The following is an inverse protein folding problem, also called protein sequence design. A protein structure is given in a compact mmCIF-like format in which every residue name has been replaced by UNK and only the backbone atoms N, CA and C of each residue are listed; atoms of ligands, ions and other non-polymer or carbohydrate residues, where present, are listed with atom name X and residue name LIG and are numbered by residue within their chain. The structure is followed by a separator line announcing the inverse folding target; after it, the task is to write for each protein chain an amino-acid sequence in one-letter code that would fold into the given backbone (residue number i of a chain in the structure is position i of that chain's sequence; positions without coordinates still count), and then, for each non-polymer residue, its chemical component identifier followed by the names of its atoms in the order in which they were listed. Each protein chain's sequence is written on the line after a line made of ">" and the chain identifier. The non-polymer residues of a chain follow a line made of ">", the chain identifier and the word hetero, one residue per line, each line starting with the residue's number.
data_IF_063581908594
#
_entry.id   IF_063581908594
#
_cell.length_a   1.000
_cell.length_b   1.000
_cell.length_c   1.000
_cell.angle_alpha   90.00
_cell.angle_beta   90.00
_cell.angle_gamma   90.00
#
_symmetry.space_group_name_H-M   'P 1'
#
loop_
_entity.id
_entity.type
_entity.pdbx_description
1 polymer ?
#
# COMPACT_ATOMS: atom_id res chain seq x y z
N UNK A 1 36.38 6.52 -43.65
CA UNK A 1 36.78 6.56 -44.74
C UNK A 1 35.00 6.70 -45.33
N UNK A 2 34.46 8.64 -45.79
CA UNK A 2 34.91 9.42 -46.14
C UNK A 2 34.10 8.90 -47.87
N UNK A 3 33.29 9.63 -48.67
CA UNK A 3 32.17 10.41 -48.81
C UNK A 3 31.78 11.08 -50.26
N UNK A 4 30.53 10.98 -50.00
CA UNK A 4 29.83 11.80 -51.45
C UNK A 4 29.79 11.56 -52.18
N UNK A 5 28.35 11.46 -52.59
CA UNK A 5 27.94 11.96 -54.28
C UNK A 5 26.73 12.61 -53.68
N UNK A 6 26.03 13.91 -53.79
CA UNK A 6 25.78 14.93 -55.01
C UNK A 6 24.26 14.57 -55.31
N UNK A 7 23.41 15.71 -55.68
CA UNK A 7 23.01 17.03 -55.62
C UNK A 7 21.85 17.22 -55.70
N UNK A 8 21.23 18.08 -55.50
CA UNK A 8 19.98 19.22 -55.88
C UNK A 8 18.64 19.01 -55.08
N UNK A 9 18.34 20.27 -54.09
CA UNK A 9 18.25 21.63 -54.19
C UNK A 9 16.53 21.45 -55.13
N UNK A 10 15.76 22.19 -54.61
CA UNK A 10 14.92 23.10 -54.40
C UNK A 10 14.57 23.60 -53.43
N UNK A 11 14.19 24.85 -52.94
CA UNK A 11 13.93 26.24 -51.82
C UNK A 11 12.80 26.20 -51.29
N UNK A 12 12.51 25.97 -49.91
CA UNK A 12 11.36 26.36 -49.62
C UNK A 12 11.91 27.05 -48.04
N UNK A 13 11.42 28.68 -48.14
CA UNK A 13 11.27 29.69 -47.37
C UNK A 13 11.79 29.79 -45.64
N UNK A 14 12.74 30.45 -45.30
CA UNK A 14 12.63 31.26 -43.92
C UNK A 14 11.32 31.01 -43.13
N UNK A 15 11.39 30.15 -42.20
CA UNK A 15 10.92 30.68 -40.86
C UNK A 15 11.67 30.55 -39.80
N UNK A 16 12.17 31.65 -39.48
CA UNK A 16 13.65 31.68 -38.55
C UNK A 16 12.34 31.94 -37.16
N UNK A 17 11.95 31.04 -36.71
CA UNK A 17 10.94 30.83 -35.37
C UNK A 17 11.75 30.84 -34.17
N UNK A 18 12.54 31.58 -33.81
CA UNK A 18 13.25 31.86 -32.77
C UNK A 18 12.31 31.78 -31.73
N UNK A 19 11.86 30.49 -31.40
CA UNK A 19 11.89 30.29 -29.65
C UNK A 19 12.77 30.77 -29.04
N UNK A 20 12.97 31.91 -28.83
CA UNK A 20 13.78 32.01 -27.75
C UNK A 20 12.54 31.72 -26.36
N UNK A 21 13.29 30.38 -25.42
CA UNK A 21 12.57 30.34 -24.32
C UNK A 21 12.41 31.90 -23.36
N UNK A 22 11.35 32.26 -23.42
CA UNK A 22 11.14 33.30 -21.77
C UNK A 22 11.88 32.37 -20.94
N UNK A 23 13.24 33.48 -20.77
CA UNK A 23 13.83 33.03 -19.24
C UNK A 23 13.29 34.21 -18.92
N UNK A 24 12.25 33.62 -17.67
CA UNK A 24 11.29 34.75 -16.78
C UNK A 24 12.16 35.36 -15.86
N UNK A 25 13.01 36.06 -16.28
CA UNK A 25 13.73 37.16 -15.59
C UNK A 25 13.38 38.19 -14.74
N UNK A 26 13.23 37.76 -13.79
CA UNK A 26 11.90 38.44 -12.35
C UNK A 26 12.80 39.58 -11.92
N UNK A 27 14.18 40.09 -12.34
CA UNK A 27 14.60 41.15 -11.97
C UNK A 27 14.99 42.08 -12.85
N UNK A 28 14.17 42.26 -14.34
CA UNK A 28 14.44 43.63 -15.80
C UNK A 28 12.93 44.03 -15.62
N UNK A 29 12.88 45.41 -14.95
CA UNK A 29 12.01 46.52 -15.56
C UNK A 29 12.06 46.75 -16.82
N UNK A 30 12.71 46.06 -18.12
CA UNK A 30 12.81 46.76 -19.27
C UNK A 30 11.96 46.65 -20.23
N UNK A 31 10.70 46.05 -20.29
CA UNK A 31 9.41 45.62 -20.73
C UNK A 31 8.29 46.81 -20.90
N UNK A 32 8.05 47.54 -20.11
CA UNK A 32 6.78 48.37 -20.16
C UNK A 32 6.67 49.45 -18.63
N UNK A 33 7.56 50.61 -19.48
CA UNK A 33 7.37 51.52 -18.11
C UNK A 33 6.05 52.05 -17.68
N UNK A 34 4.85 51.99 -18.62
CA UNK A 34 3.74 53.11 -17.66
C UNK A 34 2.42 52.00 -17.88
N UNK A 35 2.43 51.00 -17.70
CA UNK A 35 2.04 49.60 -17.02
C UNK A 35 2.59 49.22 -15.79
N UNK A 36 3.82 49.45 -15.31
CA UNK A 36 4.33 49.14 -14.69
C UNK A 36 4.52 49.74 -13.38
N UNK A 37 3.92 50.42 -12.72
CA UNK A 37 4.02 51.13 -11.38
C UNK A 37 5.35 49.96 -10.86
N UNK A 38 6.92 50.46 -10.39
CA UNK A 38 7.79 49.73 -10.21
C UNK A 38 6.78 49.51 -8.51
N UNK A 39 6.56 48.67 -8.80
CA UNK A 39 6.45 47.78 -7.65
C UNK A 39 7.30 46.47 -7.51
N UNK A 40 8.45 46.86 -7.76
CA UNK A 40 9.74 45.98 -7.46
C UNK A 40 9.29 45.27 -5.87
N UNK A 41 8.80 44.09 -6.27
CA UNK A 41 8.26 43.31 -5.43
C UNK A 41 9.63 43.00 -4.25
N UNK A 42 9.90 43.36 -3.27
CA UNK A 42 11.14 43.27 -2.74
C UNK A 42 11.44 41.94 -2.26
N UNK A 43 11.50 40.86 -3.37
CA UNK A 43 12.32 40.00 -2.83
C UNK A 43 13.17 39.54 -1.81
N UNK A 44 12.89 38.98 -0.60
CA UNK A 44 13.66 38.54 0.39
C UNK A 44 13.79 36.75 0.59
N UNK A 45 14.53 36.60 0.76
CA UNK A 45 14.93 34.74 0.83
C UNK A 45 15.16 35.53 2.57
N UNK A 46 14.40 33.99 3.31
CA UNK A 46 14.56 34.04 4.25
C UNK A 46 14.73 32.61 4.88
N UNK A 47 15.70 32.04 5.20
CA UNK A 47 16.44 31.26 5.34
C UNK A 47 15.95 30.86 7.04
N UNK A 48 15.32 29.68 7.33
CA UNK A 48 14.51 29.13 8.90
C UNK A 48 15.40 28.27 8.92
N UNK A 49 16.94 28.36 9.50
CA UNK A 49 17.49 27.64 10.11
C UNK A 49 17.08 27.24 12.03
N UNK A 50 16.79 27.69 12.44
CA UNK A 50 16.55 27.57 13.49
C UNK A 50 14.25 26.83 13.86
N UNK A 51 13.93 26.96 12.96
CA UNK A 51 12.78 26.97 12.57
C UNK A 51 11.93 25.40 12.74
N UNK A 52 12.63 24.49 12.05
CA UNK A 52 12.01 23.40 11.68
C UNK A 52 12.74 22.32 13.08
N UNK A 53 11.34 22.45 13.67
CA UNK A 53 11.54 21.14 14.94
C UNK A 53 10.94 20.03 14.59
N UNK A 54 11.59 18.82 14.82
CA UNK A 54 10.99 17.93 14.54
C UNK A 54 9.74 17.64 15.75
N UNK A 55 8.53 18.00 15.44
CA UNK A 55 7.53 17.64 16.57
C UNK A 55 7.30 15.65 17.02
N UNK A 56 7.22 15.27 16.54
CA UNK A 56 6.75 13.75 16.64
C UNK A 56 6.88 13.07 15.37
N UNK A 57 7.17 11.93 15.38
CA UNK A 57 6.92 10.40 14.27
C UNK A 57 6.41 9.01 14.95
N UNK A 58 5.47 8.82 14.08
CA UNK A 58 4.66 8.56 13.92
C UNK A 58 4.45 6.64 12.83
N UNK A 59 5.34 5.66 13.87
CA UNK A 59 5.13 4.16 12.83
C UNK A 59 3.93 2.80 12.92
N UNK A 60 3.61 3.12 11.91
CA UNK A 60 2.40 2.04 11.89
C UNK A 60 1.62 2.82 11.02
N UNK A 61 2.11 4.06 10.38
CA UNK A 61 1.36 4.47 9.38
C UNK A 61 1.20 3.76 7.49
N UNK A 62 0.05 3.54 6.66
CA UNK A 62 -1.41 3.74 7.09
C UNK A 62 -1.86 2.84 8.69
N UNK A 63 -2.94 3.46 9.46
CA UNK A 63 -3.42 3.28 10.42
C UNK A 63 -4.19 1.93 9.45
N UNK A 64 -4.25 0.82 10.63
CA UNK A 64 -5.23 -0.64 10.41
C UNK A 64 -6.79 0.00 10.12
N UNK A 65 -6.89 -0.23 8.90
CA UNK A 65 -8.47 0.40 8.03
C UNK A 65 -8.42 1.05 6.76
N UNK A 66 -6.80 1.91 6.92
CA UNK A 66 -7.10 3.03 6.41
C UNK A 66 -6.24 3.20 5.06
N UNK A 67 -5.51 1.70 5.00
CA UNK A 67 -5.29 1.52 3.86
C UNK A 67 -6.10 0.87 2.41
N UNK A 68 -6.00 1.96 1.51
CA UNK A 68 -6.59 0.69 0.21
C UNK A 68 -5.91 -0.49 -0.19
N UNK A 69 -5.23 -0.58 -0.21
CA UNK A 69 -4.01 -1.86 -0.92
C UNK A 69 -2.68 -2.18 0.26
N UNK A 70 -2.06 -3.15 0.07
CA UNK A 70 -1.19 -3.93 1.13
C UNK A 70 -0.03 -4.66 -0.01
N UNK A 71 0.94 -4.73 0.79
CA UNK A 71 1.95 -5.40 0.52
C UNK A 71 2.31 -6.40 0.94
N UNK A 72 2.10 -8.04 0.23
CA UNK A 72 2.97 -9.12 0.71
C UNK A 72 4.40 -9.03 0.17
N UNK A 73 5.57 -9.04 1.17
CA UNK A 73 6.34 -9.17 0.50
C UNK A 73 7.39 -10.60 1.47
N UNK A 74 8.03 -10.79 0.95
CA UNK A 74 9.52 -11.68 1.07
C UNK A 74 10.97 -11.40 0.46
N UNK A 75 11.08 -10.85 0.88
CA UNK A 75 12.87 -10.71 0.99
C UNK A 75 13.99 -11.41 1.42
N UNK A 76 14.04 -12.69 2.18
CA UNK A 76 14.78 -13.48 2.32
C UNK A 76 14.81 -12.78 3.57
N UNK A 77 16.10 -12.82 4.37
CA UNK A 77 16.49 -12.00 5.31
C UNK A 77 15.97 -10.45 5.76
N UNK A 78 15.85 -9.84 4.52
CA UNK A 78 15.90 -8.51 4.91
C UNK A 78 14.85 -7.71 5.28
N UNK A 79 13.40 -8.65 4.13
CA UNK A 79 11.71 -7.86 4.76
C UNK A 79 10.90 -9.03 4.75
N UNK A 80 10.47 -8.79 5.54
CA UNK A 80 8.74 -10.10 5.77
C UNK A 80 7.43 -9.47 5.98
N UNK A 81 6.63 -8.93 5.11
CA UNK A 81 5.28 -8.71 5.36
C UNK A 81 4.30 -9.62 4.87
N UNK A 82 3.39 -9.64 6.01
CA UNK A 82 2.32 -10.98 5.43
C UNK A 82 0.78 -9.66 5.74
N UNK A 83 -0.22 -10.96 5.80
CA UNK A 83 -1.59 -10.16 6.15
C UNK A 83 -2.26 -10.89 6.78
N UNK A 84 -3.28 -10.35 7.42
CA UNK A 84 -4.25 -10.86 8.05
C UNK A 84 -5.72 -10.73 7.49
N UNK A 85 -6.45 -10.97 7.58
CA UNK A 85 -7.65 -11.21 6.82
C UNK A 85 -8.67 -11.78 8.05
N UNK A 86 -9.66 -11.22 8.26
CA UNK A 86 -10.87 -11.59 9.59
C UNK A 86 -12.24 -11.57 8.47
N UNK A 87 -12.86 -12.89 8.66
CA UNK A 87 -14.10 -14.02 8.41
C UNK A 87 -14.64 -13.89 9.63
N UNK A 88 -14.91 -13.28 10.41
CA UNK A 88 -15.54 -13.36 12.04
C UNK A 88 -16.82 -13.79 11.50
N UNK A 89 -17.89 -13.45 10.80
CA UNK A 89 -19.06 -14.10 10.72
C UNK A 89 -19.19 -14.73 9.61
N UNK A 90 -19.33 -15.66 9.99
CA UNK A 90 -19.70 -17.07 8.74
C UNK A 90 -21.20 -17.87 9.03
N UNK A 91 -22.09 -17.83 7.62
CA UNK A 91 -22.62 -18.54 7.14
C UNK A 91 -23.32 -20.20 7.88
N UNK A 92 -24.34 -20.38 8.62
CA UNK A 92 -24.30 -22.16 9.34
C UNK A 92 -25.36 -22.61 8.26
N UNK A 93 -25.80 -21.69 7.53
CA UNK A 93 -27.37 -22.28 6.57
C UNK A 93 -27.15 -21.95 5.15
N UNK A 94 -27.19 -22.60 3.72
CA UNK A 94 -27.54 -22.50 2.64
C UNK A 94 -28.98 -22.45 2.16
N UNK A 95 -29.42 -21.67 1.24
CA UNK A 95 -30.80 -21.84 0.49
C UNK A 95 -30.59 -22.41 -0.75
N UNK A 96 -31.40 -22.96 -1.19
CA UNK A 96 -31.40 -24.12 -2.35
C UNK A 96 -32.95 -23.72 -2.93
N UNK A 97 -32.88 -23.12 -4.17
CA UNK A 97 -33.92 -22.68 -5.38
C UNK A 97 -34.78 -23.18 -5.29
N UNK A 98 -35.99 -22.30 -4.67
CA UNK A 98 -37.61 -23.22 -4.31
C UNK A 98 -37.42 -24.35 -3.61
N UNK A 99 -36.58 -24.17 -2.38
CA UNK A 99 -37.14 -24.79 -1.06
C UNK A 99 -38.16 -23.97 0.03
N UNK A 100 -38.94 -24.79 0.48
CA UNK A 100 -39.58 -23.75 1.69
C UNK A 100 -39.10 -23.19 2.66
N UNK A 101 -37.59 -23.49 3.03
CA UNK A 101 -36.28 -23.06 4.15
C UNK A 101 -34.97 -23.84 3.38
N UNK A 102 -34.63 -22.75 4.48
CA UNK A 102 -32.73 -22.67 4.05
C UNK A 102 -32.35 -24.03 5.26
N UNK A 103 -31.11 -24.64 4.68
CA UNK A 103 -30.57 -26.07 4.77
C UNK A 103 -29.39 -25.81 5.38
N UNK A 104 -29.49 -26.87 6.28
CA UNK A 104 -27.86 -26.39 7.35
C UNK A 104 -26.67 -26.59 6.60
N UNK A 105 -25.62 -26.36 6.48
CA UNK A 105 -24.72 -26.24 5.89
C UNK A 105 -24.00 -27.64 6.54
N UNK A 106 -23.21 -28.98 5.80
CA UNK A 106 -22.68 -29.87 6.45
C UNK A 106 -21.32 -30.48 5.94
N UNK A 107 -21.20 -29.79 4.91
CA UNK A 107 -20.15 -29.84 4.17
C UNK A 107 -19.39 -28.54 3.67
N UNK A 108 -18.37 -28.30 2.91
CA UNK A 108 -18.07 -27.24 2.09
C UNK A 108 -17.15 -28.49 0.64
N UNK A 109 -17.95 -27.86 -0.19
CA UNK A 109 -17.31 -28.71 -1.41
C UNK A 109 -16.05 -28.61 -2.64
N UNK A 110 -16.43 -27.16 -1.69
CA UNK A 110 -15.19 -25.92 -2.86
C UNK A 110 -15.17 -24.66 -1.86
N UNK A 111 -13.93 -24.52 -1.60
CA UNK A 111 -13.47 -22.94 -1.04
C UNK A 111 -11.98 -22.05 -2.09
N UNK A 112 -12.43 -21.31 -2.31
CA UNK A 112 -11.38 -20.22 -3.43
C UNK A 112 -11.55 -18.85 -2.29
N UNK A 113 -10.14 -18.50 -2.08
CA UNK A 113 -10.23 -17.26 -1.80
C UNK A 113 -9.69 -16.69 -3.09
N UNK A 114 -10.53 -15.24 -3.25
CA UNK A 114 -10.29 -14.72 -4.29
C UNK A 114 -9.66 -13.26 -3.95
N UNK A 115 -8.99 -12.52 -4.43
CA UNK A 115 -7.83 -11.24 -4.28
C UNK A 115 -7.21 -10.47 -6.06
N UNK A 116 -7.80 -9.00 -5.97
CA UNK A 116 -7.18 -8.42 -6.83
C UNK A 116 -5.25 -8.04 -6.42
N UNK A 117 -4.46 -8.42 -7.36
CA UNK A 117 -3.11 -7.50 -7.50
C UNK A 117 -3.17 -6.56 -8.31
N UNK A 118 -2.47 -5.17 -7.94
CA UNK A 118 -2.04 -4.27 -8.77
C UNK A 118 -1.21 -4.73 -9.37
N UNK A 119 -0.74 -5.34 -10.73
CA UNK A 119 0.19 -5.12 -11.42
C UNK A 119 0.62 -4.04 -12.42
N UNK A 120 0.01 -2.66 -12.12
CA UNK A 120 0.37 -1.31 -12.66
C UNK A 120 1.32 -0.91 -11.52
N UNK A 121 1.52 -1.82 -10.27
CA UNK A 121 3.13 -1.02 -9.70
C UNK A 121 3.88 -2.13 -8.90
N UNK A 122 3.44 -3.44 -8.89
CA UNK A 122 3.96 -3.83 -8.53
C UNK A 122 3.59 -5.51 -9.93
N UNK A 123 4.41 -5.71 -11.07
CA UNK A 123 4.52 -7.03 -11.46
C UNK A 123 4.94 -8.27 -11.24
N UNK A 124 4.46 -9.28 -11.07
CA UNK A 124 5.83 -10.38 -10.78
C UNK A 124 6.00 -10.85 -12.06
N UNK A 125 7.50 -11.11 -11.83
CA UNK A 125 8.89 -11.31 -13.02
C UNK A 125 8.97 -12.90 -12.81
N UNK A 126 8.95 -13.40 -11.58
CA UNK A 126 9.07 -14.54 -11.07
C UNK A 126 8.01 -15.52 -10.72
N UNK A 127 7.95 -16.79 -10.91
CA UNK A 127 7.36 -17.60 -9.74
C UNK A 127 7.10 -17.33 -8.68
N UNK A 128 5.98 -17.20 -7.87
CA UNK A 128 5.62 -17.15 -6.11
C UNK A 128 4.59 -17.87 -6.33
N UNK A 129 5.06 -18.89 -4.70
CA UNK A 129 3.46 -19.30 -3.80
C UNK A 129 3.14 -18.45 -2.88
N UNK A 130 1.53 -18.56 -2.83
CA UNK A 130 0.79 -17.79 -1.80
C UNK A 130 0.64 -19.07 -1.05
N UNK A 131 0.51 -18.65 0.37
CA UNK A 131 0.33 -19.43 1.30
C UNK A 131 -0.52 -18.71 2.59
N UNK A 132 -2.23 -19.30 2.60
CA UNK A 132 -3.06 -19.14 3.38
C UNK A 132 -3.35 -20.11 4.99
N UNK A 133 -3.37 -19.42 6.18
CA UNK A 133 -2.70 -20.15 7.38
C UNK A 133 -4.05 -19.47 8.07
N UNK A 134 -4.61 -20.41 8.94
CA UNK A 134 -5.23 -19.97 9.93
C UNK A 134 -4.88 -19.20 10.86
N UNK A 135 -4.65 -18.54 10.90
CA UNK A 135 -4.50 -17.35 12.21
C UNK A 135 -5.07 -16.84 13.67
N UNK A 136 -6.27 -17.62 13.48
CA UNK A 136 -7.57 -17.23 14.45
C UNK A 136 -7.08 -17.60 15.90
N UNK A 137 -7.05 -16.91 16.94
CA UNK A 137 -6.40 -16.56 17.93
C UNK A 137 -7.50 -16.23 18.98
N UNK A 138 -7.56 -16.37 20.41
CA UNK A 138 -8.03 -15.91 21.56
C UNK A 138 -6.69 -14.73 22.70
N UNK A 139 -5.99 -14.29 22.28
CA UNK A 139 -4.86 -13.62 22.48
C UNK A 139 -5.16 -12.07 21.48
N UNK A 140 -4.59 -11.09 21.50
CA UNK A 140 -4.25 -9.78 20.98
C UNK A 140 -3.63 -10.09 19.86
N UNK A 141 -4.74 -9.86 18.59
CA UNK A 141 -3.97 -10.09 17.09
C UNK A 141 -3.82 -9.34 16.27
N UNK A 142 -3.79 -8.34 17.16
CA UNK A 142 -3.11 -7.01 16.71
C UNK A 142 -1.82 -6.87 16.52
N UNK A 143 -1.00 -7.84 17.62
CA UNK A 143 0.38 -7.95 17.99
C UNK A 143 1.55 -8.51 17.06
N UNK A 144 2.09 -8.62 15.93
CA UNK A 144 2.82 -9.07 15.32
C UNK A 144 3.40 -10.05 16.16
N UNK A 145 3.93 -10.07 17.36
CA UNK A 145 4.60 -11.01 18.63
C UNK A 145 3.50 -12.29 18.50
N UNK A 146 2.13 -12.19 18.54
CA UNK A 146 1.11 -13.11 18.46
C UNK A 146 0.85 -13.38 17.42
N UNK A 147 0.63 -12.66 16.62
CA UNK A 147 0.35 -13.89 14.82
C UNK A 147 1.35 -14.04 14.16
N UNK A 148 2.43 -13.44 14.25
CA UNK A 148 3.88 -14.11 13.38
C UNK A 148 4.08 -15.71 13.44
N UNK A 149 4.25 -15.94 14.50
CA UNK A 149 3.90 -17.36 15.07
C UNK A 149 3.09 -18.59 14.48
N UNK A 150 2.03 -17.99 14.16
CA UNK A 150 0.48 -18.58 13.41
C UNK A 150 1.27 -18.80 12.41
N UNK A 151 2.11 -18.33 11.21
CA UNK A 151 2.02 -19.00 10.15
C UNK A 151 3.00 -20.03 9.57
N UNK A 152 2.49 -21.07 10.35
CA UNK A 152 3.52 -22.39 10.07
C UNK A 152 1.90 -23.73 9.85
N UNK A 153 3.51 -24.72 9.27
CA UNK A 153 2.57 -25.55 8.38
C UNK A 153 2.00 -26.15 9.25
N UNK A 154 1.26 -26.95 10.39
CA UNK A 154 0.08 -26.91 11.33
C UNK A 154 -0.90 -26.36 11.21
N UNK A 155 -0.62 -25.22 10.20
CA UNK A 155 -2.06 -23.94 10.38
C UNK A 155 -2.75 -24.13 9.07
N UNK A 156 -1.72 -24.49 8.34
CA UNK A 156 -1.94 -24.25 6.68
C UNK A 156 -3.10 -24.56 6.14
N UNK A 157 -4.11 -23.95 5.26
CA UNK A 157 -5.10 -24.25 5.21
C UNK A 157 -5.21 -24.12 3.61
N UNK A 158 -4.27 -23.40 2.75
CA UNK A 158 -4.16 -23.40 1.22
C UNK A 158 -2.53 -23.09 0.48
N UNK A 159 -1.97 -23.58 -0.21
CA UNK A 159 -0.80 -23.16 -0.81
C UNK A 159 -1.40 -23.45 -2.36
N UNK A 160 -0.70 -22.17 -2.94
CA UNK A 160 -0.69 -22.32 -4.59
C UNK A 160 1.03 -21.68 -4.81
N UNK A 161 1.25 -22.12 -5.91
CA UNK A 161 2.55 -21.61 -6.69
C UNK A 161 1.56 -20.85 -8.13
N UNK A 162 2.42 -20.11 -8.77
CA UNK A 162 1.78 -19.27 -9.35
C UNK A 162 3.21 -19.11 -10.60
N UNK A 163 2.67 -19.34 -11.79
CA UNK A 163 3.62 -18.80 -12.71
C UNK A 163 3.62 -16.91 -13.00
N UNK A 164 4.69 -16.51 -13.23
CA UNK A 164 4.45 -15.03 -13.12
C UNK A 164 3.47 -14.78 -14.59
N UNK A 165 3.47 -15.36 -15.67
CA UNK A 165 2.34 -15.59 -16.54
C UNK A 165 1.41 -15.44 -16.32
N UNK A 166 0.73 -16.45 -15.37
CA UNK A 166 -0.63 -16.57 -14.89
C UNK A 166 -1.32 -15.64 -14.33
N UNK A 167 -0.49 -14.42 -13.61
CA UNK A 167 -0.85 -13.09 -13.25
C UNK A 167 -1.27 -12.19 -14.41
N UNK A 168 -1.64 -12.70 -15.18
CA UNK A 168 -1.66 -10.98 -16.11
C UNK A 168 -3.37 -10.87 -16.35
N UNK A 169 -4.63 -11.52 -15.75
CA UNK A 169 -5.76 -11.43 -15.08
C UNK A 169 -6.19 -10.83 -14.04
N UNK A 170 -4.72 -10.29 -13.27
CA UNK A 170 -4.60 -9.85 -11.80
C UNK A 170 -5.60 -9.94 -10.85
N UNK A 171 -6.42 -11.30 -11.10
CA UNK A 171 -7.02 -12.18 -10.38
C UNK A 171 -6.80 -13.80 -10.12
N UNK A 172 -6.17 -13.43 -8.48
CA UNK A 172 -5.43 -14.32 -7.88
C UNK A 172 -6.61 -15.08 -7.39
N UNK A 173 -6.37 -16.16 -7.72
CA UNK A 173 -7.70 -17.54 -7.17
C UNK A 173 -7.00 -18.74 -6.31
N UNK A 174 -7.02 -18.31 -5.07
CA UNK A 174 -6.13 -19.76 -3.99
C UNK A 174 -7.24 -20.53 -3.30
N UNK A 175 -7.20 -21.63 -4.05
CA UNK A 175 -8.27 -22.95 -2.69
C UNK A 175 -7.87 -23.00 -1.52
N UNK A 176 -8.88 -23.03 -0.99
CA UNK A 176 -9.03 -23.29 0.50
C UNK A 176 -9.17 -24.67 0.60
N UNK A 177 -8.22 -24.98 2.00
CA UNK A 177 -8.85 -26.92 2.81
C UNK A 177 -10.48 -26.26 3.34
N UNK A 178 -11.18 -26.89 2.28
CA UNK A 178 -12.95 -27.02 2.83
C UNK A 178 -13.31 -28.09 4.20
N UNK A 179 -12.52 -29.15 4.51
CA UNK A 179 -12.36 -29.20 5.84
C UNK A 179 -12.48 -28.32 7.02
N UNK A 180 -10.82 -27.91 6.75
CA UNK A 180 -10.99 -26.40 8.04
C UNK A 180 -11.84 -25.45 7.63
N UNK A 181 -12.46 -24.57 6.35
CA UNK A 181 -13.84 -24.06 6.29
C UNK A 181 -15.40 -24.91 7.05
N UNK A 182 -15.26 -25.79 7.14
CA UNK A 182 -16.17 -26.42 7.64
C UNK A 182 -16.12 -26.68 8.95
N UNK A 183 -15.24 -26.97 9.41
CA UNK A 183 -15.21 -27.00 11.16
C UNK A 183 -15.20 -25.47 11.42
N UNK A 184 -15.04 -24.51 11.03
CA UNK A 184 -15.11 -23.27 11.36
C UNK A 184 -16.85 -22.77 11.46
N UNK A 185 -17.09 -23.33 10.01
CA UNK A 185 -18.47 -23.32 10.38
C UNK A 185 -19.65 -23.91 11.29
N UNK A 186 -19.15 -25.22 11.24
CA UNK A 186 -19.73 -26.26 12.04
C UNK A 186 -19.56 -26.04 13.63
N UNK A 187 -18.98 -25.21 13.90
CA UNK A 187 -18.33 -24.92 15.29
C UNK A 187 -18.87 -23.47 15.79
N UNK A 188 -19.26 -22.80 14.41
CA UNK A 188 -19.45 -21.53 14.59
C UNK A 188 -18.43 -20.34 15.03
N UNK A 189 -17.09 -20.76 14.82
CA UNK A 189 -15.92 -20.07 14.93
C UNK A 189 -15.61 -18.97 14.33
N UNK A 190 -15.04 -18.11 14.57
CA UNK A 190 -13.82 -16.91 13.30
C UNK A 190 -13.30 -18.15 12.81
N UNK A 191 -13.27 -17.50 11.00
CA UNK A 191 -11.89 -17.88 10.64
C UNK A 191 -10.98 -16.50 10.03
N UNK A 192 -9.88 -16.39 10.13
CA UNK A 192 -8.79 -15.47 10.35
C UNK A 192 -7.61 -16.55 9.34
N UNK A 193 -7.64 -15.88 7.95
CA UNK A 193 -7.20 -16.00 7.13
C UNK A 193 -5.44 -15.03 7.10
N UNK A 194 -4.15 -15.95 7.30
CA UNK A 194 -2.91 -15.32 7.48
C UNK A 194 -1.97 -15.21 5.53
N UNK A 195 -2.22 -14.53 4.98
CA UNK A 195 -1.42 -14.74 3.94
C UNK A 195 -0.16 -14.91 3.71
N UNK A 196 0.90 -15.22 2.88
CA UNK A 196 2.38 -15.08 3.38
C UNK A 196 2.56 -15.44 1.86
N UNK A 197 3.94 -14.79 1.22
CA UNK A 197 4.00 -14.76 -0.29
C UNK A 197 5.31 -15.27 0.64
N UNK A 198 6.17 -16.74 -0.75
CA UNK A 198 7.53 -17.01 -0.95
C UNK A 198 8.05 -17.15 -2.24
N UNK A 199 9.26 -16.60 -2.98
CA UNK A 199 9.53 -16.93 -3.90
C UNK A 199 9.83 -18.73 -3.87
N UNK A 200 10.07 -18.98 -5.11
CA UNK A 200 9.92 -20.23 -5.85
C UNK A 200 11.56 -21.29 -5.56
N UNK A 201 12.63 -20.63 -5.25
CA UNK A 201 13.67 -20.51 -5.14
C UNK A 201 14.24 -20.01 -3.77
N UNK A 202 15.60 -20.64 -3.02
CA UNK A 202 16.63 -20.02 -1.97
C UNK A 202 16.76 -18.70 -2.50
N UNK A 203 16.79 -17.56 -1.24
CA UNK A 203 17.32 -16.17 -1.87
C UNK A 203 16.53 -15.50 -3.15
N UNK A 204 15.68 -15.56 -3.50
CA UNK A 204 14.58 -15.05 -4.56
C UNK A 204 13.01 -14.50 -3.73
N UNK A 205 12.92 -13.32 -3.73
CA UNK A 205 12.16 -12.87 -2.60
C UNK A 205 11.18 -12.57 -3.80
N UNK A 206 9.62 -12.39 -3.26
CA UNK A 206 8.54 -12.49 -3.77
C UNK A 206 7.66 -10.94 -3.29
N UNK A 207 7.40 -10.16 -4.68
CA UNK A 207 6.60 -8.98 -3.89
C UNK A 207 5.18 -8.90 -4.65
N UNK A 208 4.24 -8.95 -4.00
CA UNK A 208 2.96 -8.80 -4.75
C UNK A 208 1.96 -7.56 -3.85
N UNK A 209 1.44 -6.35 -4.79
CA UNK A 209 0.60 -5.46 -4.13
C UNK A 209 -1.00 -6.07 -4.17
N UNK A 210 -1.62 -6.14 -3.04
CA UNK A 210 -2.97 -6.74 -2.72
C UNK A 210 -3.82 -5.59 -2.90
N UNK A 211 -4.89 -5.35 -3.93
CA UNK A 211 -5.89 -4.05 -3.56
C UNK A 211 -7.21 -4.71 -2.45
N UNK A 212 -7.11 -3.77 -1.39
CA UNK A 212 -7.69 -3.64 -0.59
C UNK A 212 -9.41 -3.00 -0.75
N UNK A 213 -9.52 -2.04 0.06
CA UNK A 213 -11.07 -1.88 0.32
C UNK A 213 -12.21 -1.79 -0.88
N UNK A 214 -11.46 -1.13 -2.24
CA UNK A 214 -12.07 -1.09 -3.06
C UNK A 214 -12.48 -2.60 -4.13
N UNK A 215 -11.84 -3.31 -3.73
CA UNK A 215 -12.01 -4.80 -4.27
C UNK A 215 -11.80 -6.16 -3.12
N UNK A 216 -12.64 -6.00 -2.32
CA UNK A 216 -11.71 -6.51 -1.31
C UNK A 216 -11.57 -8.41 -1.32
N UNK A 217 -10.67 -8.48 -0.52
CA UNK A 217 -10.43 -9.77 -0.62
C UNK A 217 -12.11 -10.96 -0.15
N UNK A 218 -11.76 -12.01 -0.83
CA UNK A 218 -13.70 -12.67 -0.54
C UNK A 218 -13.37 -14.11 -0.69
N UNK A 219 -13.77 -14.83 0.23
CA UNK A 219 -14.30 -15.99 -0.38
C UNK A 219 -15.36 -16.83 -0.79
N UNK A 220 -15.22 -18.05 -1.73
CA UNK A 220 -16.22 -17.84 -2.71
C UNK A 220 -16.70 -19.69 -1.94
N UNK A 221 -17.44 -19.93 -2.01
CA UNK A 221 -17.43 -21.28 -1.63
C UNK A 221 -19.04 -22.04 -1.96
N UNK A 222 -19.18 -23.35 -1.94
CA UNK A 222 -19.85 -24.20 -2.56
C UNK A 222 -20.38 -25.14 -0.92
N UNK A 223 -21.42 -25.43 -0.40
CA UNK A 223 -21.96 -25.91 0.67
C UNK A 223 -22.81 -27.70 0.35
N UNK A 224 -22.57 -27.84 -0.93
CA UNK A 224 -23.30 -28.64 -2.28
C UNK A 224 -22.02 -28.95 -3.26
N UNK A 225 -22.16 -30.55 -3.43
CA UNK A 225 -22.00 -30.62 -4.46
C UNK A 225 -22.99 -30.54 -6.00
N UNK A 226 -24.25 -30.46 -5.51
CA UNK A 226 -25.33 -29.85 -6.08
C UNK A 226 -25.17 -28.72 -6.89
N UNK A 227 -24.72 -28.65 -8.35
CA UNK A 227 -24.57 -27.06 -9.02
C UNK A 227 -26.04 -26.44 -9.29
N UNK A 228 -27.31 -26.76 -8.79
CA UNK A 228 -28.02 -25.74 -8.08
C UNK A 228 -28.54 -25.14 -7.75
N UNK A 229 -27.35 -25.64 -6.43
CA UNK A 229 -27.10 -24.54 -5.13
C UNK A 229 -26.37 -23.60 -5.83
N UNK A 230 -26.59 -22.34 -5.48
CA UNK A 230 -25.32 -21.17 -5.52
C UNK A 230 -24.71 -20.99 -4.78
N UNK A 231 -23.40 -21.29 -5.51
CA UNK A 231 -22.08 -20.82 -4.22
C UNK A 231 -22.24 -19.43 -3.34
N UNK A 232 -21.89 -19.87 -1.96
CA UNK A 232 -21.61 -18.19 -0.85
C UNK A 232 -20.35 -17.68 -1.05
N UNK A 233 -21.00 -16.28 -0.65
CA UNK A 233 -20.05 -15.64 -0.95
C UNK A 233 -19.55 -14.65 0.53
N UNK A 234 -18.50 -14.81 0.85
CA UNK A 234 -18.09 -14.49 1.97
C UNK A 234 -16.86 -13.08 1.97
N UNK A 235 -17.66 -11.60 2.47
CA UNK A 235 -16.48 -11.08 2.71
C UNK A 235 -15.95 -10.86 3.75
N UNK A 236 -14.57 -9.86 3.96
CA UNK A 236 -13.85 -9.92 5.23
C UNK A 236 -14.66 -8.89 6.16
N UNK A 237 -14.95 -9.42 7.76
CA UNK A 237 -16.10 -8.90 8.39
C UNK A 237 -14.84 -9.33 9.71
N UNK A 238 -14.96 -8.23 10.79
CA UNK A 238 -14.64 -8.70 12.23
C UNK A 238 -15.62 -8.07 13.05
N UNK A 239 -15.39 -8.85 13.89
CA UNK A 239 -16.19 -8.60 15.23
C UNK A 239 -15.13 -8.57 16.61
N UNK A 240 -13.87 -7.86 16.35
CA UNK A 240 -12.77 -7.41 17.30
C UNK A 240 -12.82 -6.01 16.85
N UNK A 241 -12.57 -5.40 17.95
CA UNK A 241 -12.92 -5.16 19.40
C UNK A 241 -14.32 -5.02 19.22
N UNK A 242 -14.84 -6.02 20.48
CA UNK A 242 -16.20 -6.46 20.40
C UNK A 242 -17.41 -4.57 20.72
N UNK A 243 -18.42 -4.20 20.46
CA UNK A 243 -18.69 -2.59 20.37
C UNK A 243 -18.08 -1.76 19.85
N UNK A 244 -16.93 -2.34 19.37
CA UNK A 244 -16.13 -0.68 18.60
C UNK A 244 -16.50 -0.74 17.24
N UNK A 245 -17.65 -0.35 16.54
CA UNK A 245 -17.78 -0.66 15.03
C UNK A 245 -16.94 -0.01 14.21
N UNK A 246 -15.98 1.57 14.71
CA UNK A 246 -15.14 1.46 13.73
C UNK A 246 -13.88 1.43 13.82
N UNK A 247 -13.32 0.56 15.19
CA UNK A 247 -12.18 -0.42 15.18
C UNK A 247 -12.37 -1.70 14.36
N UNK A 248 -13.62 -2.52 14.63
CA UNK A 248 -13.96 -3.33 13.11
C UNK A 248 -13.88 -3.52 12.15
N UNK A 249 -13.40 -2.32 11.69
CA UNK A 249 -13.63 -2.39 9.99
C UNK A 249 -12.42 -2.00 9.78
N UNK A 250 -11.52 -1.56 11.14
CA UNK A 250 -9.74 -1.42 10.58
C UNK A 250 -9.30 -2.94 10.71
N UNK A 251 -9.74 -3.63 11.50
CA UNK A 251 -9.36 -4.94 11.89
C UNK A 251 -9.70 -6.20 10.88
N UNK A 252 -10.45 -5.75 9.86
CA UNK A 252 -10.75 -6.75 8.55
C UNK A 252 -10.02 -7.26 7.95
N UNK A 253 -8.83 -6.20 7.50
CA UNK A 253 -7.83 -6.87 7.01
C UNK A 253 -6.68 -5.80 7.28
N UNK A 254 -5.52 -6.43 7.44
CA UNK A 254 -4.43 -5.70 8.17
C UNK A 254 -2.77 -6.14 7.97
N UNK A 255 -1.76 -5.48 8.03
CA UNK A 255 -0.33 -5.82 7.26
C UNK A 255 0.22 -6.33 8.42
N UNK A 256 1.00 -7.43 8.89
CA UNK A 256 1.65 -8.16 9.72
C UNK A 256 3.43 -7.96 9.11
N UNK A 257 4.20 -6.87 9.80
CA UNK A 257 5.37 -6.46 9.35
C UNK A 257 6.23 -7.52 10.39
N UNK A 258 7.01 -9.07 9.74
CA UNK A 258 7.21 -9.54 10.43
C UNK A 258 9.17 -9.44 10.96
N UNK A 259 9.04 -8.71 9.44
CA UNK A 259 10.47 -8.63 9.45
C UNK A 259 10.80 -6.98 8.34
N UNK A 260 12.31 -6.47 8.20
CA UNK A 260 12.53 -5.26 7.95
C UNK A 260 11.71 -3.80 8.14
N UNK A 261 11.19 -3.58 9.69
CA UNK A 261 11.22 -2.91 10.54
C UNK A 261 11.95 -1.99 10.82
N UNK A 262 11.77 -0.60 10.58
CA UNK A 262 12.65 0.47 10.49
C UNK A 262 12.91 0.60 12.48
N UNK A 263 14.15 1.05 12.91
CA UNK A 263 14.34 1.04 14.31
C UNK A 263 13.72 2.69 14.31
N UNK A 264 13.27 3.15 15.78
CA UNK A 264 12.60 4.41 15.91
C UNK A 264 14.34 5.50 15.66
N UNK A 265 14.02 6.15 15.46
CA UNK A 265 14.96 7.64 14.53
C UNK A 265 15.35 7.54 15.93
N UNK A 266 16.72 7.75 16.11
CA UNK A 266 17.59 9.03 17.22
C UNK A 266 17.07 10.06 16.91
N UNK A 267 17.56 11.28 18.24
CA UNK A 267 17.26 12.55 18.20
C UNK A 267 17.67 13.42 17.29
N UNK A 268 16.76 14.19 16.44
CA UNK A 268 17.02 15.37 15.42
C UNK A 268 16.92 14.04 14.34
N UNK A 269 16.36 13.17 14.02
CA UNK A 269 16.43 12.52 12.67
C UNK A 269 14.87 12.03 12.91
N UNK A 270 14.23 12.17 11.29
CA UNK A 270 12.76 11.59 11.52
C UNK A 270 13.05 10.25 10.17
N UNK A 271 11.91 9.77 10.15
CA UNK A 271 11.87 8.11 9.36
C UNK A 271 10.48 9.01 8.53
N UNK A 272 10.53 8.39 6.95
CA UNK A 272 9.29 9.23 6.15
C UNK A 272 9.35 7.15 5.58
N UNK A 273 8.11 7.04 5.44
CA UNK A 273 8.07 5.50 4.63
C UNK A 273 8.74 4.60 5.76
N UNK A 274 9.32 3.56 4.74
CA UNK A 274 9.02 1.97 5.57
C UNK A 274 8.42 1.08 5.27
N UNK A 275 8.96 -0.04 6.38
CA UNK A 275 8.22 -0.83 6.81
C UNK A 275 7.78 -1.52 8.04
N UNK A 276 6.78 -0.95 9.07
CA UNK A 276 5.72 -0.06 8.68
C UNK A 276 6.15 0.59 8.28
N UNK A 277 4.95 1.49 7.35
CA UNK A 277 5.44 2.97 7.36
C UNK A 277 5.53 4.06 8.83
N UNK A 278 6.12 4.98 8.57
CA UNK A 278 6.36 5.90 9.15
C UNK A 278 5.96 7.37 8.71
N UNK A 279 5.23 8.50 9.78
CA UNK A 279 5.13 9.55 9.08
C UNK A 279 5.51 10.67 10.29
N UNK A 280 6.04 11.52 9.76
CA UNK A 280 6.83 12.63 10.59
C UNK A 280 6.53 14.01 10.98
N UNK A 281 6.22 14.62 11.68
CA UNK A 281 5.62 16.05 12.10
C UNK A 281 6.94 17.04 12.05
N UNK A 282 7.02 18.26 11.49
CA UNK A 282 7.59 18.80 11.58
C UNK A 282 7.40 20.24 11.83
N UNK A 283 7.71 20.98 12.63
CA UNK A 283 7.02 22.28 13.06
C UNK A 283 7.76 23.65 12.49
N UNK A 284 7.53 24.42 11.67
CA UNK A 284 7.97 25.52 11.54
C UNK A 284 7.82 26.84 12.06
N UNK A 285 8.59 27.15 13.06
CA UNK A 285 8.26 28.65 13.69
C UNK A 285 8.70 29.95 12.64
N UNK A 286 7.48 30.32 12.31
CA UNK A 286 7.44 30.89 10.63
C UNK A 286 7.26 32.51 11.80
N UNK A 287 8.21 33.46 11.02
CA UNK A 287 8.72 34.65 11.89
C UNK A 287 7.24 35.38 11.54
N UNK A 288 6.55 36.66 12.37
CA UNK A 288 5.72 37.44 11.68
C UNK A 288 5.31 38.40 10.80
N UNK A 289 6.81 38.62 10.34
CA UNK A 289 7.51 39.05 9.27
C UNK A 289 6.75 38.24 7.46
N UNK A 290 6.75 37.16 7.97
CA UNK A 290 6.32 35.99 6.65
C UNK A 290 4.36 35.70 6.96
N UNK A 291 3.70 35.93 8.02
CA UNK A 291 3.06 35.86 8.02
C UNK A 291 1.75 36.90 7.54
N UNK A 292 2.37 38.08 8.07
CA UNK A 292 1.22 39.42 7.76
C UNK A 292 0.82 39.73 6.65
N UNK A 293 1.86 39.48 4.99
CA UNK A 293 1.48 40.53 4.00
C UNK A 293 2.73 39.88 3.12
N UNK A 294 3.11 38.64 2.63
CA UNK A 294 3.76 37.93 1.69
C UNK A 294 3.27 37.21 1.07
N UNK A 295 3.65 37.51 -0.39
CA UNK A 295 3.21 36.03 -1.33
C UNK A 295 4.67 35.12 -1.42
N UNK A 296 4.24 34.56 -1.13
CA UNK A 296 6.02 33.20 -0.94
C UNK A 296 5.29 32.59 -2.35
N UNK A 297 6.54 33.16 -3.59
CA UNK A 297 6.83 32.54 -4.56
C UNK A 297 8.11 31.52 -4.96
N UNK A 298 7.98 31.00 -3.43
CA UNK A 298 9.23 29.70 -3.41
C UNK A 298 9.58 29.31 -2.23
N UNK A 299 8.98 27.88 -1.60
CA UNK A 299 9.74 27.50 -0.09
C UNK A 299 10.96 26.16 -0.81
N UNK A 300 12.10 26.23 -0.30
CA UNK A 300 12.72 24.33 -0.36
C UNK A 300 12.53 24.19 1.10
N UNK A 301 12.63 23.18 1.29
CA UNK A 301 13.48 22.18 2.48
C UNK A 301 14.17 21.25 2.17
N UNK A 302 15.11 21.45 2.75
CA UNK A 302 16.48 20.74 2.35
C UNK A 302 16.45 19.82 3.00
N UNK A 303 16.55 18.25 2.97
CA UNK A 303 16.40 16.98 3.91
C UNK A 303 17.35 16.50 3.48
N UNK A 304 18.45 16.37 4.40
CA UNK A 304 19.50 15.36 4.11
C UNK A 304 19.12 13.65 3.84
N UNK A 305 19.21 12.80 3.25
CA UNK A 305 18.48 11.43 3.41
C UNK A 305 19.84 11.00 3.85
N UNK A 306 19.76 9.63 4.91
CA UNK A 306 19.99 8.36 5.49
C UNK A 306 19.36 7.75 4.64
N UNK A 307 20.61 6.47 3.92
CA UNK A 307 20.43 5.28 3.54
C UNK A 307 20.01 4.59 4.48
N UNK A 308 18.37 3.61 3.85
CA UNK A 308 17.79 3.01 4.93
C UNK A 308 18.14 1.49 4.58
N UNK A 309 19.07 0.35 4.91
CA UNK A 309 20.17 -0.15 5.35
C UNK A 309 18.80 -1.77 5.25
N UNK A 310 17.44 -1.40 5.29
CA UNK A 310 16.63 -2.66 5.73
C UNK A 310 15.93 -3.26 4.68
N UNK A 311 15.74 -2.42 4.01
CA UNK A 311 15.46 -2.40 2.04
C UNK A 311 16.32 -2.10 1.11
N UNK A 312 17.01 -3.06 0.30
CA UNK A 312 17.84 -3.12 -0.50
C UNK A 312 16.78 -2.13 -1.87
N UNK A 313 16.69 -0.90 -1.41
CA UNK A 313 16.31 0.04 -2.46
C UNK A 313 17.07 0.20 -3.89
N UNK A 314 16.82 -0.17 -4.93
CA UNK A 314 17.68 -0.09 -6.20
C UNK A 314 17.30 1.17 -6.63
N UNK A 315 16.36 2.20 -6.11
CA UNK A 315 16.11 3.76 -5.93
C UNK A 315 16.27 4.21 -5.07
N UNK A 316 17.21 5.26 -4.79
CA UNK A 316 17.48 6.21 -4.16
C UNK A 316 16.10 7.20 -4.02
N UNK A 317 14.68 7.23 -4.64
CA UNK A 317 13.94 8.26 -4.96
C UNK A 317 12.90 7.96 -4.40
N UNK A 318 12.98 8.34 -3.30
CA UNK A 318 11.60 9.09 -2.01
C UNK A 318 10.79 10.25 -2.51
N UNK A 319 9.21 10.09 -2.52
CA UNK A 319 8.60 10.92 -3.22
C UNK A 319 8.12 11.26 -1.97
N UNK A 320 8.18 12.40 -1.32
CA UNK A 320 7.85 13.15 0.01
C UNK A 320 6.69 14.37 -0.44
N UNK A 321 5.61 13.56 -0.16
CA UNK A 321 4.45 14.43 -0.55
C UNK A 321 3.80 15.59 1.02
N UNK A 322 4.37 16.81 1.16
CA UNK A 322 3.79 17.46 1.93
C UNK A 322 2.38 17.93 2.33
N UNK A 323 1.96 18.21 3.69
CA UNK A 323 0.75 18.76 3.47
C UNK A 323 0.79 19.62 4.40
N UNK A 324 0.74 20.79 4.57
CA UNK A 324 0.34 22.04 5.24
C UNK A 324 -0.74 21.88 6.42
N UNK A 325 -0.73 22.37 7.57
CA UNK A 325 -1.96 21.95 8.44
C UNK A 325 -1.79 23.48 9.67
N UNK A 326 -2.33 23.96 9.46
CA UNK A 326 -1.94 25.29 10.61
C UNK A 326 -2.57 24.64 11.43
N UNK A 327 -2.12 24.43 12.81
CA UNK A 327 -1.98 24.32 14.11
C UNK A 327 -2.69 25.25 14.77
N UNK A 328 -3.97 25.53 15.00
CA UNK A 328 -4.24 26.37 16.37
C UNK A 328 -3.63 25.99 17.42
N UNK A 329 -3.70 26.98 18.68
CA UNK A 329 -3.48 26.79 19.90
C UNK A 329 -4.78 25.48 20.13
#
# INVERSE_FOLDING_TARGET
>A
MSDRILRSAFAVLLFVGTFTACSEQVTGSLGCPTLCVDESAALRDTILTAAVVLDSTFIGFPRQGETRDFTLLALGDTADVRIGLHYDTLKTRYQITGAASDSLIRKVDSATLIFLIDTSVVKPVRPFTIDAFDIDTSATDTLTATIAPLYRASRLIGSRTYAAADVGTDTVRLTLDNAALFAKIKDTLRLRIGLQVRGTTSGNGARLRILGTAFPPRIRYRASSDTTVKPDTLFPSSVTPPRELYQQAAFRFFPVVVKGRLPAPPVGRFIVGGLAGARSYLRFDIPPSVLDSVTVIRASLLLTQLPARTTSATKDSITVFTQPVIASP
#
